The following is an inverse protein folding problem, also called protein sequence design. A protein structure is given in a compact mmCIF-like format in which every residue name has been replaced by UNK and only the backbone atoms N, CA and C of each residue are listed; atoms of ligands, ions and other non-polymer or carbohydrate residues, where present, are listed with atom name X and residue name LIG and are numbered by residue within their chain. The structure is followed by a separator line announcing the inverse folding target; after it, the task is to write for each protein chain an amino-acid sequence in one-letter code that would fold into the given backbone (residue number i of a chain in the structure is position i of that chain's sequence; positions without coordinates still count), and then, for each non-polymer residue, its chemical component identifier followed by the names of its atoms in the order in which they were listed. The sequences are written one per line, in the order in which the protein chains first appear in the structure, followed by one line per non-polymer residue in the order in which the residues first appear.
data_IF_982649168151
#
_entry.id   IF_982649168151
#
_cell.length_a   1.000
_cell.length_b   1.000
_cell.length_c   1.000
_cell.angle_alpha   90.00
_cell.angle_beta   90.00
_cell.angle_gamma   90.00
#
_symmetry.space_group_name_H-M   'P 1'
#
loop_
_entity.id
_entity.type
_entity.pdbx_description
1 polymer ?
#
# COMPACT_ATOMS: atom_id res chain seq x y z
N UNK A 1 17.82 91.06 19.18
CA UNK A 1 17.99 89.35 19.28
C UNK A 1 17.08 88.68 18.39
N UNK A 2 17.28 88.38 17.24
CA UNK A 2 16.07 88.19 15.96
C UNK A 2 17.30 86.50 16.28
N UNK A 3 15.89 85.39 16.63
CA UNK A 3 15.18 84.06 16.85
C UNK A 3 15.39 83.54 15.47
N UNK A 4 15.99 82.59 14.63
CA UNK A 4 15.87 82.20 13.33
C UNK A 4 14.98 80.68 13.71
N UNK A 5 13.87 80.33 13.49
CA UNK A 5 13.30 79.64 13.00
C UNK A 5 13.54 78.45 11.93
N UNK A 6 14.73 77.59 12.21
CA UNK A 6 14.63 76.53 11.16
C UNK A 6 13.43 75.31 10.78
N UNK A 7 12.95 75.54 9.55
CA UNK A 7 11.86 74.27 9.14
C UNK A 7 12.38 73.06 8.90
N UNK A 8 12.31 72.21 9.36
CA UNK A 8 12.56 70.99 9.13
C UNK A 8 11.36 70.04 8.50
N UNK A 9 11.99 69.85 7.12
CA UNK A 9 10.99 69.07 5.85
C UNK A 9 11.30 67.34 6.07
N UNK A 10 10.44 66.77 6.74
CA UNK A 10 10.66 65.40 6.94
C UNK A 10 10.32 64.79 5.33
N UNK A 11 10.39 64.54 4.35
CA UNK A 11 10.35 63.53 3.18
C UNK A 11 9.69 62.47 3.58
N UNK A 12 8.85 62.05 3.48
CA UNK A 12 7.79 60.50 3.73
C UNK A 12 8.43 60.03 2.38
N UNK A 13 9.42 59.21 2.48
CA UNK A 13 9.65 57.77 1.48
C UNK A 13 8.65 56.82 1.52
N UNK A 14 7.42 57.30 0.50
CA UNK A 14 6.13 55.93 0.54
C UNK A 14 6.69 54.87 -0.22
N UNK A 15 7.16 53.44 0.83
CA UNK A 15 7.48 52.59 -0.50
C UNK A 15 6.24 51.84 -0.59
N UNK A 16 6.18 51.93 -1.80
CA UNK A 16 5.30 50.72 -2.42
C UNK A 16 5.43 49.32 -2.53
N UNK A 17 5.63 48.56 -1.34
CA UNK A 17 5.35 47.26 -1.53
C UNK A 17 4.79 46.49 -2.83
N UNK A 18 5.56 46.48 -4.22
CA UNK A 18 5.14 45.69 -5.18
C UNK A 18 4.55 44.50 -4.71
N UNK A 19 3.12 44.31 -4.68
CA UNK A 19 2.41 42.70 -4.11
C UNK A 19 2.57 41.77 -5.45
N UNK A 20 3.95 41.40 -5.41
CA UNK A 20 3.75 40.45 -6.44
C UNK A 20 2.53 39.46 -6.62
N UNK A 21 1.97 39.82 -7.60
CA UNK A 21 1.00 39.07 -7.94
C UNK A 21 1.35 37.86 -8.44
N UNK A 22 0.61 36.83 -7.39
CA UNK A 22 0.62 34.92 -7.30
C UNK A 22 0.41 35.03 -8.63
N UNK A 23 1.01 34.63 -9.45
CA UNK A 23 0.32 33.79 -11.06
C UNK A 23 -0.16 32.79 -11.16
N UNK A 24 -1.67 33.06 -11.81
CA UNK A 24 -2.63 32.44 -11.55
C UNK A 24 -2.06 30.72 -12.05
N UNK A 25 -1.95 29.68 -11.52
CA UNK A 25 -1.49 28.29 -12.06
C UNK A 25 -2.09 27.92 -13.00
N UNK A 26 -1.86 27.55 -14.08
CA UNK A 26 -2.58 26.41 -15.20
C UNK A 26 -2.03 24.99 -14.93
N UNK A 27 -3.19 24.23 -16.10
CA UNK A 27 -3.03 22.94 -16.10
C UNK A 27 -1.34 22.50 -16.97
N UNK A 28 -1.07 23.44 -17.91
CA UNK A 28 0.21 22.92 -18.86
C UNK A 28 1.41 22.77 -17.70
N UNK A 29 1.53 24.19 -16.78
CA UNK A 29 2.72 24.37 -16.54
C UNK A 29 2.44 23.78 -14.54
N UNK A 30 1.64 24.04 -14.20
CA UNK A 30 1.67 23.61 -12.89
C UNK A 30 0.71 22.07 -12.50
N UNK A 31 -0.44 21.93 -13.05
CA UNK A 31 -1.46 21.01 -12.52
C UNK A 31 -0.48 19.35 -13.17
N UNK A 32 -0.53 19.71 -14.77
CA UNK A 32 -0.04 18.61 -15.32
C UNK A 32 1.46 17.43 -14.97
N UNK A 33 2.49 17.93 -14.54
CA UNK A 33 3.53 17.72 -13.55
C UNK A 33 3.42 17.05 -12.08
N UNK A 34 2.34 17.50 -11.23
CA UNK A 34 1.74 16.96 -10.00
C UNK A 34 0.92 16.01 -10.31
N UNK A 35 0.25 15.41 -11.51
CA UNK A 35 -1.00 14.80 -11.92
C UNK A 35 0.17 13.58 -12.47
N UNK A 36 1.04 13.71 -13.26
CA UNK A 36 1.71 12.68 -13.73
C UNK A 36 2.69 11.87 -12.40
N UNK A 37 3.26 12.57 -11.84
CA UNK A 37 3.86 12.04 -10.77
C UNK A 37 2.94 11.52 -9.68
N UNK A 38 1.96 11.90 -9.79
CA UNK A 38 0.77 11.29 -8.05
C UNK A 38 -0.24 11.11 -8.68
N UNK A 39 -0.66 10.70 -9.72
CA UNK A 39 -2.39 10.73 -10.22
C UNK A 39 -2.29 9.30 -11.31
N UNK A 40 -1.89 9.83 -12.32
CA UNK A 40 -1.83 8.76 -13.57
C UNK A 40 -1.34 7.79 -13.42
N UNK A 41 -1.01 7.62 -12.61
CA UNK A 41 -0.49 5.28 -12.48
C UNK A 41 -1.67 5.16 -12.44
N UNK A 42 -3.32 5.61 -11.99
CA UNK A 42 -4.79 4.98 -11.29
C UNK A 42 -5.21 5.50 -12.48
N UNK A 43 -5.48 6.97 -12.52
CA UNK A 43 -5.89 7.96 -13.54
C UNK A 43 -5.51 8.10 -15.14
N UNK A 44 -5.27 6.76 -15.94
CA UNK A 44 -5.14 7.03 -17.03
C UNK A 44 -6.26 6.12 -17.62
N UNK A 45 -6.17 5.68 -18.95
CA UNK A 45 -7.16 5.15 -20.18
C UNK A 45 -6.69 3.35 -19.48
N UNK A 46 -8.33 2.81 -19.66
CA UNK A 46 -8.12 1.49 -19.08
C UNK A 46 -7.45 1.02 -17.89
N UNK A 47 -7.73 1.99 -17.05
CA UNK A 47 -6.90 1.44 -15.34
C UNK A 47 -8.20 1.47 -14.53
N UNK A 48 -8.18 1.57 -13.33
CA UNK A 48 -8.73 1.22 -12.14
C UNK A 48 -9.81 2.70 -12.02
N UNK A 49 -8.86 3.65 -12.24
CA UNK A 49 -9.84 5.17 -11.90
C UNK A 49 -10.81 5.25 -12.87
N UNK A 50 -12.26 5.83 -12.50
CA UNK A 50 -13.05 5.66 -13.42
C UNK A 50 -12.78 7.27 -14.81
N UNK A 51 -11.68 7.85 -14.38
CA UNK A 51 -11.75 9.25 -15.37
C UNK A 51 -10.28 9.04 -15.39
N UNK A 52 -9.59 9.51 -16.46
CA UNK A 52 -8.25 9.83 -17.20
C UNK A 52 -7.85 11.14 -16.63
N UNK A 53 -6.75 11.70 -15.79
CA UNK A 53 -6.35 12.78 -16.03
C UNK A 53 -4.57 13.15 -16.73
N UNK A 54 -4.91 12.62 -17.70
CA UNK A 54 -3.65 12.76 -18.46
C UNK A 54 -3.54 13.87 -19.62
N UNK A 55 -4.71 14.28 -20.12
CA UNK A 55 -5.21 15.66 -21.08
C UNK A 55 -5.70 16.32 -19.99
N UNK A 56 -5.54 17.24 -20.72
CA UNK A 56 -6.76 18.63 -20.20
C UNK A 56 -7.99 18.82 -20.52
N UNK A 57 -8.60 18.28 -21.42
CA UNK A 57 -9.52 17.42 -22.07
C UNK A 57 -10.88 16.58 -20.92
N UNK A 58 -9.95 15.33 -20.67
CA UNK A 58 -10.19 14.65 -19.41
C UNK A 58 -10.15 15.56 -18.29
N UNK A 59 -9.33 15.83 -17.75
CA UNK A 59 -9.10 16.18 -16.30
C UNK A 59 -10.15 17.36 -15.93
N UNK A 60 -10.48 18.42 -17.04
CA UNK A 60 -10.97 19.52 -16.80
C UNK A 60 -12.64 19.77 -16.37
N UNK A 61 -13.48 18.33 -16.89
CA UNK A 61 -14.88 18.48 -16.31
C UNK A 61 -14.49 18.05 -14.68
N UNK A 62 -13.75 17.76 -14.40
CA UNK A 62 -13.56 16.97 -12.99
C UNK A 62 -12.96 17.93 -12.28
N UNK A 63 -12.28 18.65 -12.25
CA UNK A 63 -11.86 19.87 -11.54
C UNK A 63 -12.18 20.31 -10.46
N UNK A 64 -13.71 20.41 -10.18
CA UNK A 64 -14.47 20.76 -8.70
C UNK A 64 -14.44 19.25 -7.79
N UNK A 65 -14.53 18.38 -8.16
CA UNK A 65 -14.62 16.91 -7.90
C UNK A 65 -12.95 16.62 -7.14
N UNK A 66 -12.00 16.92 -8.07
CA UNK A 66 -10.64 16.56 -7.87
C UNK A 66 -10.55 17.81 -6.92
N UNK A 67 -10.83 19.01 -6.88
CA UNK A 67 -9.88 19.69 -5.54
C UNK A 67 -10.71 19.35 -3.95
N UNK A 68 -11.99 18.87 -4.13
CA UNK A 68 -12.78 18.30 -2.78
C UNK A 68 -11.82 17.67 -2.31
N UNK A 69 -12.02 16.31 -3.53
CA UNK A 69 -10.81 15.08 -2.90
C UNK A 69 -9.57 15.50 -2.54
N UNK A 70 -8.87 16.50 -2.83
CA UNK A 70 -7.48 16.84 -2.41
C UNK A 70 -7.32 17.54 -1.70
N UNK A 71 -8.10 18.31 -1.34
CA UNK A 71 -8.37 19.45 -0.11
C UNK A 71 -8.20 18.31 1.14
N UNK A 72 -9.59 17.45 0.94
CA UNK A 72 -10.12 16.49 2.34
C UNK A 72 -9.16 15.31 2.13
N UNK A 73 -8.01 15.37 1.52
CA UNK A 73 -6.87 14.18 1.47
C UNK A 73 -6.98 12.54 0.96
N UNK A 74 -8.48 12.88 0.46
CA UNK A 74 -9.09 11.93 -0.10
C UNK A 74 -8.56 10.81 -1.24
N UNK A 75 -7.29 12.04 -2.15
CA UNK A 75 -6.83 11.44 -2.99
C UNK A 75 -5.31 12.46 -3.26
N UNK A 76 -4.48 11.67 -3.34
CA UNK A 76 -3.95 10.12 -3.28
C UNK A 76 -4.91 9.18 -2.87
N UNK A 77 -4.79 8.16 -2.70
CA UNK A 77 -5.28 7.33 -1.26
C UNK A 77 -3.71 6.78 -0.54
N UNK A 78 -3.60 8.03 0.21
CA UNK A 78 -2.30 8.11 1.00
C UNK A 78 -2.88 8.28 3.09
N UNK A 79 -3.08 7.37 3.52
CA UNK A 79 -3.80 7.85 4.77
C UNK A 79 -2.67 7.31 6.01
N UNK A 80 -1.85 7.24 5.76
CA UNK A 80 -1.06 6.96 6.95
C UNK A 80 -0.31 8.25 7.51
N UNK A 81 -0.06 8.37 8.58
CA UNK A 81 -0.10 9.94 9.44
C UNK A 81 1.77 9.64 9.09
N UNK A 82 1.83 10.95 7.95
CA UNK A 82 3.75 11.25 8.20
C UNK A 82 4.41 11.87 9.34
N UNK A 83 3.60 12.45 10.55
CA UNK A 83 3.46 13.11 11.66
C UNK A 83 4.49 12.14 12.82
N UNK A 84 4.29 10.89 12.42
CA UNK A 84 4.57 9.56 13.34
C UNK A 84 5.14 8.16 13.03
N UNK A 85 5.94 7.77 13.48
CA UNK A 85 6.51 6.85 13.13
C UNK A 85 7.78 6.48 12.53
N UNK A 86 7.58 6.00 11.33
CA UNK A 86 8.24 6.00 9.87
C UNK A 86 7.71 6.60 8.86
N UNK A 87 8.26 7.88 8.76
CA UNK A 87 8.10 9.10 7.57
C UNK A 87 8.76 9.00 6.50
N UNK A 88 9.36 8.50 6.15
CA UNK A 88 9.92 8.36 4.73
C UNK A 88 9.04 6.87 4.09
N UNK A 89 9.13 6.65 3.03
CA UNK A 89 8.64 5.43 1.72
C UNK A 89 9.22 5.50 0.70
N UNK A 90 9.28 4.62 0.21
CA UNK A 90 9.70 4.23 -1.17
C UNK A 90 8.88 4.50 -2.32
N UNK A 91 7.36 4.42 -2.42
CA UNK A 91 5.97 4.54 -2.68
C UNK A 91 5.31 5.34 -2.18
N UNK A 92 6.12 6.81 -2.00
CA UNK A 92 5.04 8.34 -1.37
C UNK A 92 4.21 8.98 -2.69
N UNK A 93 3.05 8.83 -2.52
CA UNK A 93 2.14 9.30 -2.88
C UNK A 93 1.54 10.37 -2.69
N UNK A 94 2.04 10.96 -1.62
CA UNK A 94 1.40 11.72 -0.65
C UNK A 94 1.40 13.37 -1.39
N UNK A 95 0.42 14.31 -1.45
CA UNK A 95 0.79 15.57 -1.75
C UNK A 95 1.06 16.42 -0.50
N UNK A 96 2.39 17.23 -0.97
CA UNK A 96 2.92 18.02 -0.21
C UNK A 96 1.67 19.52 -0.27
N UNK A 97 1.48 20.30 0.98
CA UNK A 97 0.09 21.47 1.23
C UNK A 97 0.37 22.12 0.13
N UNK A 98 1.88 22.31 -0.13
CA UNK A 98 2.14 23.54 -1.49
C UNK A 98 1.23 23.08 -3.12
N UNK A 99 1.47 21.49 -3.32
CA UNK A 99 0.21 20.70 -4.21
C UNK A 99 -0.63 20.90 -3.93
N UNK A 100 -1.35 20.87 -2.99
CA UNK A 100 -2.89 20.68 -2.83
C UNK A 100 -3.32 22.75 -2.92
N UNK A 101 -2.39 22.86 -2.47
CA UNK A 101 -3.23 24.33 -2.91
C UNK A 101 -2.97 25.23 -4.39
N UNK A 102 -1.66 24.30 -4.51
CA UNK A 102 -1.61 24.70 -6.06
C UNK A 102 -3.15 24.17 -6.91
N UNK A 103 -3.48 23.02 -6.44
CA UNK A 103 -4.36 22.14 -7.52
C UNK A 103 -6.11 23.07 -6.95
N UNK A 104 -5.78 23.46 -5.41
CA UNK A 104 -7.27 24.34 -5.21
C UNK A 104 -7.29 25.98 -6.26
N UNK A 105 -6.14 26.41 -6.13
CA UNK A 105 -5.58 28.18 -6.55
C UNK A 105 -5.97 27.71 -8.14
N UNK A 106 -5.80 26.39 -8.67
CA UNK A 106 -5.92 26.32 -10.16
C UNK A 106 -7.53 25.93 -10.47
N UNK A 107 -7.79 25.39 -9.70
CA UNK A 107 -9.90 25.26 -9.89
C UNK A 107 -9.98 26.56 -9.46
N UNK A 108 -10.47 26.88 -8.47
CA UNK A 108 -10.58 28.70 -8.49
C UNK A 108 -10.74 29.40 -9.20
N UNK A 109 -9.27 29.40 -10.10
CA UNK A 109 -9.22 30.54 -10.92
C UNK A 109 -9.86 30.19 -12.24
N UNK A 110 -11.15 29.05 -12.21
CA UNK A 110 -11.60 28.35 -13.61
C UNK A 110 -11.14 27.20 -14.15
N UNK A 111 -9.98 26.93 -13.25
CA UNK A 111 -9.24 25.35 -14.25
C UNK A 111 -8.88 26.12 -15.72
N UNK A 112 -7.77 27.20 -15.91
CA UNK A 112 -7.35 27.54 -17.19
C UNK A 112 -6.21 26.35 -18.06
N UNK A 113 -6.52 26.56 -18.64
CA UNK A 113 -5.37 25.68 -19.48
C UNK A 113 -3.74 25.67 -19.72
N UNK A 114 -3.29 26.92 -19.73
CA UNK A 114 -1.97 27.72 -19.89
C UNK A 114 -1.90 27.15 -21.32
N UNK A 115 -0.31 27.37 -21.75
CA UNK A 115 0.28 27.46 -22.96
C UNK A 115 0.69 25.85 -22.95
N UNK A 116 0.36 25.25 -24.10
CA UNK A 116 0.64 23.64 -24.57
C UNK A 116 2.20 23.28 -24.40
N UNK A 117 3.00 24.23 -24.61
CA UNK A 117 4.05 24.03 -24.66
C UNK A 117 4.94 24.10 -23.27
N UNK A 118 4.09 24.37 -22.16
CA UNK A 118 4.65 24.13 -20.87
C UNK A 118 4.27 23.01 -20.69
N UNK A 119 3.60 22.01 -21.13
CA UNK A 119 3.44 20.33 -21.12
C UNK A 119 4.82 20.30 -20.74
N UNK A 120 4.58 18.79 -19.65
CA UNK A 120 5.96 18.32 -19.45
C UNK A 120 5.87 17.04 -20.37
N UNK A 121 6.97 16.29 -20.60
CA UNK A 121 6.82 15.43 -21.52
C UNK A 121 6.01 14.50 -21.27
N UNK A 122 5.56 13.21 -22.17
CA UNK A 122 4.24 12.64 -22.02
C UNK A 122 4.58 11.04 -21.29
N UNK A 123 4.52 11.06 -20.11
CA UNK A 123 4.23 9.72 -19.34
C UNK A 123 4.17 8.45 -20.31
N UNK A 124 5.07 7.35 -20.37
CA UNK A 124 4.50 5.88 -20.70
C UNK A 124 3.54 5.85 -20.08
N UNK A 125 2.16 6.01 -20.94
CA UNK A 125 0.86 5.46 -20.05
C UNK A 125 0.82 3.27 -20.28
N UNK A 126 0.18 2.77 -19.07
CA UNK A 126 0.31 1.41 -19.09
C UNK A 126 -0.79 1.00 -19.57
N UNK A 127 -0.95 1.23 -21.14
CA UNK A 127 -1.97 0.78 -22.17
C UNK A 127 -2.20 -1.33 -21.69
N UNK A 128 -1.28 -1.72 -21.96
CA UNK A 128 -1.31 -3.11 -22.36
C UNK A 128 -1.12 -3.73 -20.87
N UNK A 129 -1.48 -3.78 -19.63
CA UNK A 129 -1.63 -4.54 -18.81
C UNK A 129 -0.16 -4.78 -18.62
N UNK A 130 1.23 -3.79 -18.51
CA UNK A 130 2.65 -4.52 -18.56
C UNK A 130 2.94 -4.33 -17.20
N UNK A 131 3.67 -5.32 -16.36
CA UNK A 131 4.14 -4.87 -14.89
C UNK A 131 4.55 -4.12 -14.72
N UNK A 132 4.31 -3.39 -13.32
CA UNK A 132 4.75 -2.08 -13.34
C UNK A 132 6.37 -2.17 -12.77
N UNK A 133 6.60 -3.77 -12.60
CA UNK A 133 8.43 -3.43 -12.15
C UNK A 133 9.19 -3.62 -13.35
N UNK A 134 8.68 -3.87 -14.39
CA UNK A 134 9.08 -3.63 -15.58
C UNK A 134 8.82 -1.68 -16.32
N UNK A 135 7.98 -1.32 -16.07
CA UNK A 135 7.79 -0.27 -16.00
C UNK A 135 8.85 1.23 -14.96
N UNK A 136 9.16 0.34 -13.98
CA UNK A 136 10.33 0.85 -13.40
C UNK A 136 11.40 0.69 -13.47
N UNK A 137 12.02 -0.36 -14.35
CA UNK A 137 13.01 -0.24 -14.65
C UNK A 137 13.88 -1.32 -14.56
N UNK A 138 13.10 -2.55 -13.72
CA UNK A 138 13.51 -3.88 -13.47
C UNK A 138 13.77 -4.76 -14.65
N UNK A 139 13.66 -4.62 -15.66
CA UNK A 139 13.45 -5.65 -17.00
C UNK A 139 12.31 -6.78 -16.41
N UNK A 140 12.38 -7.91 -17.59
CA UNK A 140 11.53 -8.32 -17.68
C UNK A 140 11.42 -9.55 -16.48
N UNK A 141 10.45 -9.92 -15.63
CA UNK A 141 10.27 -11.17 -14.83
C UNK A 141 10.96 -12.28 -15.31
N UNK A 142 11.51 -13.48 -15.07
CA UNK A 142 12.09 -14.27 -14.75
C UNK A 142 11.23 -15.29 -14.90
N UNK A 143 9.88 -16.02 -14.10
CA UNK A 143 9.11 -16.06 -14.14
C UNK A 143 7.64 -15.64 -13.66
N UNK A 144 6.40 -16.15 -14.94
CA UNK A 144 4.96 -15.71 -13.82
C UNK A 144 4.38 -16.88 -14.14
N UNK A 145 3.65 -17.07 -13.21
CA UNK A 145 2.79 -18.03 -12.77
C UNK A 145 1.10 -17.73 -12.64
N UNK A 146 0.23 -18.25 -13.15
CA UNK A 146 -0.82 -18.01 -13.58
C UNK A 146 -1.84 -18.47 -12.63
N UNK A 147 -2.98 -18.18 -11.86
CA UNK A 147 -3.84 -18.93 -11.58
C UNK A 147 -5.01 -19.37 -12.66
N UNK A 148 -5.34 -20.12 -12.51
CA UNK A 148 -7.16 -20.71 -13.76
C UNK A 148 -7.69 -19.36 -12.88
N UNK A 149 -8.74 -19.22 -13.72
CA UNK A 149 -10.00 -18.06 -14.30
C UNK A 149 -11.13 -18.54 -13.23
N UNK A 150 -11.73 -17.48 -12.90
CA UNK A 150 -13.46 -17.58 -12.35
C UNK A 150 -14.22 -16.88 -13.65
N UNK A 151 -15.28 -17.16 -13.95
CA UNK A 151 -16.00 -17.01 -14.46
C UNK A 151 -17.19 -16.01 -13.49
N UNK A 152 -16.52 -15.05 -13.16
CA UNK A 152 -17.12 -13.91 -12.83
C UNK A 152 -19.01 -12.99 -13.07
N UNK A 153 -19.98 -13.56 -12.83
CA UNK A 153 -21.29 -13.05 -13.17
C UNK A 153 -20.85 -11.51 -12.97
N UNK A 154 -21.89 -11.18 -13.92
CA UNK A 154 -22.34 -9.45 -14.03
C UNK A 154 -22.95 -9.08 -12.34
N UNK A 155 -23.84 -9.83 -12.00
CA UNK A 155 -24.23 -9.75 -10.50
C UNK A 155 -24.29 -10.88 -9.87
N UNK A 156 -23.97 -10.45 -8.52
CA UNK A 156 -24.13 -11.53 -7.23
C UNK A 156 -23.54 -11.89 -6.32
N UNK A 157 -23.33 -12.36 -5.55
CA UNK A 157 -22.28 -12.26 -4.26
C UNK A 157 -20.86 -12.41 -4.57
N UNK A 158 -20.10 -11.84 -3.64
CA UNK A 158 -18.20 -11.79 -3.37
C UNK A 158 -18.41 -13.34 -3.60
N UNK A 159 -17.28 -13.81 -4.29
CA UNK A 159 -16.45 -15.48 -4.05
C UNK A 159 -15.22 -15.25 -3.87
N UNK A 160 -14.53 -16.23 -2.90
CA UNK A 160 -13.66 -16.36 -1.84
C UNK A 160 -13.16 -17.69 -3.77
N UNK A 161 -12.48 -17.19 -4.53
CA UNK A 161 -12.15 -18.45 -5.12
C UNK A 161 -10.41 -18.99 -4.82
N UNK A 162 -10.28 -20.09 -4.76
CA UNK A 162 -8.93 -20.83 -4.42
C UNK A 162 -8.20 -21.87 -4.97
N UNK A 163 -8.06 -21.74 -6.20
CA UNK A 163 -7.08 -22.59 -7.48
C UNK A 163 -5.95 -22.26 -6.33
N UNK A 164 -5.46 -23.64 -7.32
CA UNK A 164 -3.86 -23.99 -7.27
C UNK A 164 -3.29 -23.86 -8.42
N UNK A 165 -1.94 -23.61 -8.57
CA UNK A 165 -1.11 -23.30 -9.78
C UNK A 165 0.68 -23.71 -9.49
N UNK A 166 1.29 -24.99 -10.24
CA UNK A 166 2.52 -25.37 -10.39
C UNK A 166 3.66 -24.31 -10.03
N UNK A 167 4.41 -24.38 -9.80
CA UNK A 167 5.50 -23.67 -9.67
C UNK A 167 6.71 -24.56 -10.30
N UNK A 168 7.11 -23.85 -11.70
CA UNK A 168 7.75 -24.59 -12.94
C UNK A 168 9.04 -24.38 -12.69
N UNK A 169 9.63 -24.77 -11.28
CA UNK A 169 10.89 -24.78 -11.38
C UNK A 169 11.82 -26.11 -11.11
N UNK A 170 12.90 -26.51 -11.30
CA UNK A 170 13.55 -28.22 -11.29
C UNK A 170 14.59 -27.62 -9.83
N UNK A 171 14.55 -26.39 -9.32
CA UNK A 171 16.18 -26.06 -8.80
C UNK A 171 15.84 -25.09 -7.62
N UNK A 172 15.96 -25.12 -6.18
CA UNK A 172 15.94 -23.63 -5.46
C UNK A 172 16.30 -22.59 -5.91
N UNK A 173 15.48 -21.70 -5.93
CA UNK A 173 15.54 -20.39 -6.33
C UNK A 173 15.51 -18.67 -5.53
N UNK A 174 15.78 -18.27 -5.18
CA UNK A 174 15.70 -17.05 -4.52
C UNK A 174 15.03 -15.90 -5.35
N UNK A 175 14.31 -15.71 -4.53
CA UNK A 175 12.94 -14.28 -5.61
C UNK A 175 13.68 -13.33 -4.68
N UNK A 176 13.82 -11.82 -5.37
CA UNK A 176 14.34 -10.67 -4.99
C UNK A 176 13.21 -10.04 -4.95
N UNK A 177 12.29 -9.76 -5.99
CA UNK A 177 10.92 -8.71 -5.99
C UNK A 177 10.07 -9.85 -6.71
N UNK A 178 8.62 -9.28 -6.22
CA UNK A 178 7.52 -10.57 -6.20
C UNK A 178 6.26 -9.25 -6.74
N UNK A 179 5.50 -9.51 -7.72
CA UNK A 179 4.48 -8.43 -7.95
C UNK A 179 3.14 -9.44 -8.50
N UNK A 180 2.01 -9.45 -7.85
CA UNK A 180 0.83 -9.87 -8.23
C UNK A 180 -0.05 -8.66 -9.06
N UNK A 181 -0.60 -9.21 -10.27
CA UNK A 181 -2.05 -8.16 -11.11
C UNK A 181 -3.09 -9.87 -11.46
N UNK A 182 -4.29 -8.48 -11.94
CA UNK A 182 -5.08 -9.29 -12.52
C UNK A 182 -4.72 -9.25 -13.87
N UNK A 183 -5.31 -11.04 -14.24
CA UNK A 183 -4.75 -11.75 -15.46
C UNK A 183 -5.43 -10.92 -17.00
N UNK A 184 -6.13 -9.73 -16.39
CA UNK A 184 -6.37 -9.26 -18.06
C UNK A 184 -6.91 -7.93 -17.10
N UNK A 185 -7.61 -6.59 -18.29
CA UNK A 185 -8.00 -5.36 -17.82
C UNK A 185 -8.92 -5.22 -17.11
N UNK A 186 -9.85 -5.99 -17.94
CA UNK A 186 -11.42 -6.07 -17.71
C UNK A 186 -11.72 -6.69 -15.92
N UNK A 187 -10.69 -7.75 -15.67
CA UNK A 187 -10.34 -8.30 -14.51
C UNK A 187 -10.14 -7.42 -13.07
N UNK A 188 -9.36 -6.23 -13.59
CA UNK A 188 -9.01 -5.22 -12.58
C UNK A 188 -10.43 -5.03 -11.79
N UNK A 189 -11.48 -4.72 -12.01
CA UNK A 189 -12.59 -4.68 -11.65
C UNK A 189 -13.14 -5.02 -10.96
N UNK A 190 -13.27 -6.38 -10.79
CA UNK A 190 -13.33 -7.64 -10.22
C UNK A 190 -12.37 -8.47 -9.11
N UNK A 191 -11.26 -8.23 -8.98
CA UNK A 191 -10.57 -9.08 -7.93
C UNK A 191 -9.96 -7.49 -7.32
N UNK A 192 -10.70 -7.94 -6.20
CA UNK A 192 -10.35 -6.93 -4.98
C UNK A 192 -9.03 -6.98 -4.10
N UNK A 193 -8.74 -8.64 -3.91
CA UNK A 193 -7.52 -8.78 -3.44
C UNK A 193 -6.82 -9.99 -3.78
N UNK A 194 -5.69 -10.60 -3.69
CA UNK A 194 -5.01 -11.72 -4.01
C UNK A 194 -4.18 -12.36 -3.57
N UNK A 195 -3.97 -13.66 -2.78
CA UNK A 195 -3.07 -13.94 -1.56
C UNK A 195 -2.75 -15.23 -2.64
N UNK A 196 -1.35 -15.16 -2.47
CA UNK A 196 -0.22 -16.16 -3.03
C UNK A 196 0.62 -16.98 -1.78
N UNK A 197 -0.19 -18.12 -1.26
CA UNK A 197 0.86 -19.31 -0.88
C UNK A 197 1.63 -19.76 -0.98
N UNK A 198 2.89 -20.37 -0.38
CA UNK A 198 3.41 -21.49 -1.14
C UNK A 198 2.84 -22.45 -0.34
N UNK A 199 2.27 -23.90 -1.05
CA UNK A 199 2.44 -24.94 -0.38
C UNK A 199 3.33 -25.98 -0.52
N UNK A 200 4.01 -26.35 0.28
CA UNK A 200 5.10 -26.81 0.50
C UNK A 200 5.06 -28.48 1.02
N UNK A 201 6.30 -29.32 0.26
CA UNK A 201 6.35 -30.65 0.44
C UNK A 201 6.70 -30.49 1.85
N UNK A 202 6.41 -31.78 2.91
CA UNK A 202 7.12 -31.72 4.41
C UNK A 202 8.86 -31.43 4.21
N UNK A 203 9.60 -31.86 3.19
CA UNK A 203 10.99 -31.72 3.17
C UNK A 203 11.20 -30.59 2.78
N UNK A 204 10.47 -29.74 1.85
CA UNK A 204 10.69 -28.42 1.68
C UNK A 204 10.31 -27.19 2.87
N UNK A 205 9.63 -27.43 4.01
CA UNK A 205 9.27 -26.99 4.75
C UNK A 205 10.65 -26.14 5.92
N UNK A 206 11.43 -27.25 6.04
CA UNK A 206 12.51 -26.84 6.91
C UNK A 206 13.60 -25.89 5.93
N UNK A 207 13.90 -26.49 4.88
CA UNK A 207 14.52 -25.61 3.94
C UNK A 207 14.21 -24.23 3.97
N UNK A 208 12.33 -24.13 3.47
CA UNK A 208 11.79 -22.57 3.24
C UNK A 208 12.00 -21.73 4.78
N UNK A 209 11.82 -22.81 5.69
CA UNK A 209 12.16 -21.87 7.09
C UNK A 209 13.70 -21.18 7.50
N UNK A 210 14.57 -22.06 7.38
CA UNK A 210 16.11 -21.93 7.67
C UNK A 210 16.51 -21.43 6.29
N UNK A 211 15.87 -21.11 5.22
CA UNK A 211 16.77 -20.36 3.77
C UNK A 211 17.70 -21.14 3.46
N UNK A 212 18.10 -22.01 3.82
CA UNK A 212 19.17 -23.46 3.38
C UNK A 212 18.53 -24.66 3.62
N UNK A 213 18.80 -25.24 2.09
CA UNK A 213 17.97 -26.76 2.27
C UNK A 213 18.91 -28.10 3.33
N UNK A 214 20.30 -27.30 4.07
CA UNK A 214 20.50 -28.09 5.18
C UNK A 214 21.06 -27.26 6.12
N UNK A 215 20.13 -26.09 6.11
CA UNK A 215 21.03 -25.34 7.70
C UNK A 215 19.95 -26.00 8.72
N UNK A 216 21.03 -25.30 9.72
CA UNK A 216 20.03 -25.72 10.97
C UNK A 216 18.72 -25.45 11.28
N UNK A 217 17.65 -25.50 11.68
CA UNK A 217 15.96 -25.47 11.67
C UNK A 217 16.45 -24.36 13.04
N UNK A 218 16.18 -23.08 12.01
CA UNK A 218 15.82 -21.75 12.60
C UNK A 218 14.74 -21.78 13.69
N UNK A 219 15.07 -22.03 15.18
CA UNK A 219 13.97 -22.10 16.05
C UNK A 219 12.58 -21.51 15.19
N UNK A 220 11.62 -22.68 15.44
CA UNK A 220 10.29 -22.43 15.00
C UNK A 220 9.85 -21.70 15.46
N UNK A 221 8.98 -20.04 14.81
CA UNK A 221 7.95 -19.42 15.77
C UNK A 221 7.21 -19.79 15.62
N UNK A 222 5.96 -20.00 17.03
CA UNK A 222 4.74 -20.67 16.91
C UNK A 222 4.09 -20.00 15.63
N UNK A 223 4.49 -18.96 14.73
CA UNK A 223 3.81 -18.12 13.63
C UNK A 223 4.34 -19.20 12.29
N UNK A 224 5.45 -19.57 12.87
CA UNK A 224 6.29 -20.42 11.56
C UNK A 224 5.71 -22.00 11.39
N UNK A 225 4.99 -22.28 12.65
CA UNK A 225 4.56 -23.92 12.76
C UNK A 225 3.18 -23.91 12.43
N UNK A 226 2.56 -22.31 12.62
CA UNK A 226 1.36 -22.51 12.26
C UNK A 226 1.24 -22.02 10.64
N UNK A 227 2.03 -21.74 10.11
CA UNK A 227 2.30 -21.32 8.46
C UNK A 227 2.68 -22.29 7.64
N UNK A 228 2.73 -23.43 7.58
CA UNK A 228 2.85 -24.49 6.62
C UNK A 228 2.73 -23.78 5.46
N UNK A 229 2.16 -22.90 5.20
CA UNK A 229 1.61 -22.26 3.94
C UNK A 229 2.58 -20.71 3.90
N UNK A 230 3.92 -20.72 3.96
CA UNK A 230 4.26 -18.99 3.85
C UNK A 230 3.08 -18.21 2.52
N UNK A 231 3.17 -16.95 2.95
CA UNK A 231 3.34 -15.93 1.92
C UNK A 231 3.76 -15.56 1.06
N UNK A 232 3.83 -15.55 -0.33
CA UNK A 232 4.93 -15.13 -1.44
C UNK A 232 4.75 -13.59 -1.38
N UNK A 233 3.44 -13.35 -1.19
CA UNK A 233 2.91 -12.06 -1.46
C UNK A 233 1.37 -12.04 -1.56
N UNK A 234 1.07 -11.10 -0.84
CA UNK A 234 -0.57 -10.11 -0.52
C UNK A 234 -0.60 -8.98 -1.87
N UNK A 235 -1.35 -9.00 -2.40
CA UNK A 235 -1.83 -8.02 -3.05
C UNK A 235 -3.47 -7.43 -3.12
N UNK A 236 -3.56 -6.11 -3.10
CA UNK A 236 -4.62 -5.48 -3.17
C UNK A 236 -4.57 -4.11 -3.86
N UNK A 237 -5.84 -3.57 -4.23
CA UNK A 237 -5.88 -2.54 -5.54
C UNK A 237 -5.07 -1.11 -4.63
N UNK A 238 -4.18 -0.59 -5.58
CA UNK A 238 -3.44 -0.14 -5.60
C UNK A 238 -1.88 -0.63 -5.12
N UNK A 239 -1.33 -1.17 -4.44
CA UNK A 239 -0.36 -2.27 -4.08
C UNK A 239 0.26 -2.52 -6.07
N UNK A 240 1.53 -2.39 -6.10
CA UNK A 240 2.61 -2.76 -6.94
C UNK A 240 3.33 -3.99 -6.96
N UNK A 241 4.18 -3.82 -6.31
CA UNK A 241 5.32 -5.19 -6.47
C UNK A 241 5.91 -5.30 -4.85
N UNK A 242 6.30 -5.70 -4.01
CA UNK A 242 7.26 -6.35 -2.95
C UNK A 242 8.81 -6.19 -3.37
N UNK A 243 9.19 -5.21 -3.48
CA UNK A 243 11.06 -5.30 -3.50
C UNK A 243 11.54 -6.03 -2.24
N UNK A 244 12.40 -6.54 -2.15
CA UNK A 244 13.16 -6.98 -0.96
C UNK A 244 14.58 -6.52 -0.48
N UNK A 245 14.72 -5.90 0.66
CA UNK A 245 16.18 -4.82 0.48
C UNK A 245 16.96 -5.73 0.29
N UNK A 246 18.31 -5.25 -0.16
CA UNK A 246 19.66 -5.61 -1.18
C UNK A 246 20.06 -7.19 0.20
N UNK A 247 20.35 -8.08 -0.44
CA UNK A 247 21.20 -9.04 0.48
C UNK A 247 19.89 -9.81 1.58
N UNK A 248 18.39 -9.46 0.47
CA UNK A 248 17.36 -10.58 1.29
C UNK A 248 16.39 -10.96 0.34
N UNK A 249 15.87 -11.96 0.53
CA UNK A 249 14.79 -12.51 -1.07
C UNK A 249 13.53 -13.37 -0.03
N UNK A 250 12.99 -13.90 -0.53
CA UNK A 250 11.92 -15.13 -0.37
C UNK A 250 12.84 -16.49 -1.39
N UNK A 251 12.49 -17.88 -0.60
CA UNK A 251 13.06 -18.81 -1.39
C UNK A 251 11.87 -19.67 -1.39
N UNK A 252 11.81 -20.09 -3.07
CA UNK A 252 11.18 -20.82 -3.54
C UNK A 252 11.54 -22.29 -4.23
N UNK A 253 10.96 -23.84 -4.12
CA UNK A 253 11.66 -25.04 -3.92
C UNK A 253 10.76 -25.85 -5.21
N UNK A 254 11.65 -27.18 -5.48
CA UNK A 254 11.44 -27.53 -7.10
C UNK A 254 10.07 -28.31 -6.10
N UNK A 255 8.97 -28.60 -6.97
CA UNK A 255 7.94 -29.76 -6.28
C UNK A 255 6.64 -28.73 -5.49
N UNK A 256 7.02 -27.61 -5.40
CA UNK A 256 6.17 -26.80 -4.19
C UNK A 256 4.74 -26.12 -5.56
N UNK A 257 3.58 -25.76 -4.89
CA UNK A 257 2.73 -25.42 -5.46
C UNK A 257 2.29 -24.09 -5.17
N UNK A 258 1.87 -22.86 -5.72
CA UNK A 258 0.72 -21.79 -5.29
C UNK A 258 -0.38 -21.87 -4.98
N UNK A 259 -0.96 -21.82 -3.64
CA UNK A 259 -2.24 -21.62 -3.38
C UNK A 259 -2.98 -20.45 -3.49
N UNK A 260 -3.79 -19.84 -4.13
CA UNK A 260 -4.33 -18.68 -4.18
C UNK A 260 -5.47 -18.20 -3.10
N UNK A 261 -5.47 -17.60 -2.81
CA UNK A 261 -6.74 -16.73 -2.35
C UNK A 261 -7.67 -15.89 -2.95
N UNK A 262 -8.08 -15.86 -3.79
CA UNK A 262 -9.12 -14.64 -4.29
C UNK A 262 -10.04 -13.93 -3.87
N UNK A 263 -10.29 -12.64 -3.79
CA UNK A 263 -11.60 -12.61 -3.40
C UNK A 263 -12.10 -11.43 -4.59
N UNK A 264 -13.34 -11.94 -5.22
CA UNK A 264 -13.66 -11.36 -6.19
C UNK A 264 -15.29 -10.83 -6.38
N UNK A 265 -15.71 -9.57 -6.92
CA UNK A 265 -16.83 -9.08 -6.88
C UNK A 265 -17.45 -9.01 -8.20
N UNK A 266 -18.83 -8.99 -8.17
CA UNK A 266 -19.73 -8.52 -10.12
C UNK A 266 -19.44 -7.22 -9.91
N UNK A 267 -18.71 -6.81 -11.33
CA UNK A 267 -18.49 -5.41 -11.28
C UNK A 267 -19.28 -5.35 -12.66
N UNK A 268 -20.80 -5.65 -12.71
CA UNK A 268 -21.71 -5.01 -13.89
C UNK A 268 -21.34 -6.15 -15.04
N UNK A 269 -20.65 -6.17 -15.59
CA UNK A 269 -20.16 -7.29 -16.42
C UNK A 269 -19.63 -8.32 -16.10
N UNK A 270 -19.61 -9.48 -17.46
CA UNK A 270 -19.55 -11.04 -17.14
C UNK A 270 -18.17 -10.81 -17.13
N UNK A 271 -16.88 -11.56 -16.42
CA UNK A 271 -15.98 -11.44 -16.65
C UNK A 271 -15.13 -12.95 -15.92
N UNK A 272 -14.33 -13.60 -16.91
CA UNK A 272 -13.72 -14.12 -16.42
C UNK A 272 -12.11 -13.41 -15.50
N UNK A 273 -11.91 -13.63 -14.05
CA UNK A 273 -11.00 -13.17 -13.14
C UNK A 273 -10.11 -13.96 -12.57
N UNK A 274 -8.78 -13.88 -13.10
CA UNK A 274 -7.87 -14.85 -11.66
C UNK A 274 -6.68 -13.64 -11.34
N UNK A 275 -5.82 -14.45 -11.14
CA UNK A 275 -4.42 -13.51 -10.94
C UNK A 275 -3.19 -14.00 -11.36
N UNK A 276 -2.43 -13.39 -11.94
CA UNK A 276 -0.83 -13.77 -12.22
C UNK A 276 0.49 -13.30 -10.92
N UNK A 277 1.09 -14.30 -10.82
CA UNK A 277 2.45 -13.58 -10.12
C UNK A 277 3.54 -13.70 -10.71
N UNK A 278 4.50 -12.51 -10.89
CA UNK A 278 5.93 -12.39 -11.88
C UNK A 278 6.85 -12.40 -10.56
N UNK A 279 7.62 -12.87 -11.12
CA UNK A 279 8.77 -13.28 -9.86
C UNK A 279 10.27 -12.99 -10.66
N UNK A 280 10.70 -12.07 -9.96
CA UNK A 280 12.36 -11.69 -10.31
C UNK A 280 13.28 -12.30 -9.51
N UNK A 281 13.87 -13.05 -9.90
CA UNK A 281 15.26 -13.87 -9.18
C UNK A 281 16.68 -13.53 -9.26
N UNK A 282 16.93 -13.30 -8.14
CA UNK A 282 18.27 -13.56 -8.08
C UNK A 282 19.39 -14.43 -8.90
N UNK A 283 20.41 -13.76 -9.59
CA UNK A 283 21.47 -14.88 -10.51
C UNK A 283 21.66 -15.48 -9.50
N UNK A 284 21.82 -16.66 -10.08
CA UNK A 284 23.23 -17.81 -9.74
C UNK A 284 24.16 -18.03 -9.34
N UNK A 285 24.63 -17.78 -8.17
CA UNK A 285 26.02 -17.41 -7.70
C UNK A 285 25.91 -16.17 -6.16
N UNK A 286 25.03 -15.36 -6.70
CA UNK A 286 24.46 -14.06 -6.12
C UNK A 286 23.41 -14.33 -5.14
N UNK A 287 23.01 -15.33 -4.63
CA UNK A 287 21.86 -16.22 -3.48
C UNK A 287 22.17 -15.25 -2.08
N UNK A 288 21.01 -14.19 -1.69
CA UNK A 288 20.89 -13.85 -0.82
C UNK A 288 21.11 -14.54 0.82
N UNK A 289 21.93 -13.92 1.76
CA UNK A 289 22.35 -14.50 2.85
C UNK A 289 20.87 -14.38 4.08
N UNK A 290 20.15 -13.54 3.57
CA UNK A 290 19.07 -13.69 4.49
C UNK A 290 17.65 -13.56 3.44
N UNK A 291 16.62 -14.06 5.02
CA UNK A 291 15.09 -14.48 4.28
C UNK A 291 14.21 -12.97 4.37
N UNK A 292 13.04 -13.11 3.58
CA UNK A 292 12.17 -11.85 3.98
C UNK A 292 10.68 -12.68 3.94
N UNK A 293 10.08 -12.46 5.03
CA UNK A 293 8.86 -13.29 5.48
C UNK A 293 7.51 -12.04 5.63
N UNK A 294 6.56 -11.92 4.86
CA UNK A 294 5.53 -11.65 5.02
C UNK A 294 4.47 -12.00 6.33
N UNK A 295 4.45 -11.24 7.39
CA UNK A 295 3.60 -11.60 8.27
C UNK A 295 2.31 -10.45 8.87
N UNK A 296 1.42 -11.45 9.08
CA UNK A 296 0.68 -10.58 9.34
C UNK A 296 0.14 -10.78 11.05
N UNK A 297 1.02 -9.57 11.41
CA UNK A 297 0.55 -9.22 12.97
C UNK A 297 -0.78 -8.69 13.60
N UNK A 298 -1.21 -9.45 14.49
CA UNK A 298 -2.78 -9.34 14.81
C UNK A 298 -3.04 -8.08 15.72
N UNK A 299 -4.25 -7.23 15.19
CA UNK A 299 -4.54 -6.67 15.90
C UNK A 299 -5.74 -6.52 17.06
N UNK A 300 -5.97 -8.01 17.50
CA UNK A 300 -6.83 -8.92 17.93
C UNK A 300 -6.16 -9.23 19.34
N UNK A 301 -6.85 -8.87 20.66
CA UNK A 301 -6.58 -9.89 21.70
C UNK A 301 -6.95 -11.17 21.56
N UNK A 302 -7.79 -11.81 20.81
CA UNK A 302 -7.38 -13.13 20.78
C UNK A 302 -7.57 -13.49 19.59
N UNK A 303 -6.89 -14.34 18.61
CA UNK A 303 -6.82 -14.64 17.09
C UNK A 303 -7.96 -15.16 16.98
N UNK A 304 -8.94 -14.65 15.73
CA UNK A 304 -9.89 -15.29 15.01
C UNK A 304 -10.89 -14.51 16.36
N UNK A 305 -11.13 -13.73 16.93
CA UNK A 305 -12.01 -12.60 18.04
C UNK A 305 -12.22 -11.56 17.41
N UNK A 306 -13.55 -11.02 17.05
CA UNK A 306 -13.69 -9.64 17.32
C UNK A 306 -15.00 -9.51 17.79
N UNK A 307 -15.83 -8.83 18.53
CA UNK A 307 -16.68 -8.23 18.99
C UNK A 307 -17.30 -7.16 18.83
N UNK A 308 -17.63 -6.61 17.92
CA UNK A 308 -18.05 -5.39 17.52
C UNK A 308 -19.72 -5.04 17.78
N UNK A 309 -19.76 -4.23 19.34
CA UNK A 309 -21.57 -3.77 19.27
C UNK A 309 -22.39 -3.30 18.30
N UNK A 310 -23.23 -3.05 18.19
CA UNK A 310 -24.25 -2.31 17.02
C UNK A 310 -24.34 -0.41 17.03
N UNK A 311 -24.06 0.23 16.42
CA UNK A 311 -24.16 1.35 16.06
C UNK A 311 -23.04 2.04 17.34
N UNK A 312 -21.73 1.56 17.61
CA UNK A 312 -20.63 1.96 18.51
C UNK A 312 -19.40 2.07 17.38
N UNK A 313 -18.42 2.83 18.40
CA UNK A 313 -17.19 2.16 17.91
C UNK A 313 -16.40 0.99 19.03
N UNK A 314 -15.68 0.56 18.16
CA UNK A 314 -15.19 -0.38 19.04
C UNK A 314 -13.69 -0.30 19.00
N UNK A 315 -12.78 -0.66 20.19
CA UNK A 315 -11.23 -1.26 20.00
C UNK A 315 -11.08 -2.51 20.51
N UNK A 316 -10.01 -2.73 19.60
CA UNK A 316 -9.07 -4.11 19.83
C UNK A 316 -7.77 -4.09 19.64
N UNK A 317 -6.73 -4.84 20.21
CA UNK A 317 -4.99 -4.69 19.74
C UNK A 317 -4.79 -6.29 20.58
N UNK A 318 -3.57 -6.36 19.46
CA UNK A 318 -2.95 -7.80 19.77
C UNK A 318 -1.13 -7.16 19.93
N UNK A 319 -0.90 -8.62 20.18
CA UNK A 319 0.41 -8.48 20.59
C UNK A 319 1.40 -9.76 20.10
N UNK A 320 2.54 -9.33 19.73
CA UNK A 320 3.52 -10.45 19.23
C UNK A 320 4.80 -10.21 19.67
N UNK A 321 5.18 -11.04 20.18
CA UNK A 321 6.88 -11.15 20.66
C UNK A 321 7.62 -11.59 19.65
N UNK A 322 9.12 -10.49 19.04
CA UNK A 322 9.76 -10.99 18.11
C UNK A 322 10.88 -11.70 18.88
N UNK A 323 10.78 -13.39 18.09
CA UNK A 323 11.98 -14.24 18.20
C UNK A 323 12.97 -13.80 18.05
N UNK A 324 13.41 -12.84 16.64
CA UNK A 324 14.85 -13.04 16.59
C UNK A 324 14.27 -10.93 16.48
N UNK A 325 15.97 -10.69 16.27
CA UNK A 325 16.32 -9.44 15.69
C UNK A 325 15.56 -9.24 13.95
N UNK A 326 14.84 -8.04 14.11
CA UNK A 326 14.04 -8.11 13.15
C UNK A 326 14.09 -6.64 12.81
N UNK A 327 14.18 -6.83 11.45
CA UNK A 327 13.67 -5.52 10.60
C UNK A 327 12.60 -5.51 9.80
N UNK A 328 11.75 -4.41 9.76
CA UNK A 328 10.40 -4.01 9.55
C UNK A 328 10.39 -3.41 8.13
N UNK A 329 10.10 -3.83 6.67
CA UNK A 329 10.82 -3.57 6.01
C UNK A 329 9.30 -2.55 5.31
N UNK A 330 7.91 -2.46 6.17
CA UNK A 330 6.82 -2.26 5.12
C UNK A 330 5.57 -2.65 6.19
N UNK A 331 4.37 -1.88 5.84
CA UNK A 331 3.38 -1.98 6.87
C UNK A 331 2.11 -1.93 5.98
N UNK A 332 1.47 -2.78 6.12
CA UNK A 332 -0.13 -2.28 5.35
C UNK A 332 -1.43 -2.94 6.35
N UNK A 333 -2.12 -1.67 6.65
CA UNK A 333 -3.49 -1.76 7.60
C UNK A 333 -4.28 -2.89 6.87
N UNK A 334 -4.58 -4.08 7.34
CA UNK A 334 -6.13 -4.72 7.10
C UNK A 334 -6.94 -4.64 7.82
N UNK A 335 -7.89 -4.16 7.58
CA UNK A 335 -9.46 -4.47 8.14
C UNK A 335 -10.79 -4.89 6.72
N UNK A 336 -12.16 -4.71 7.44
CA UNK A 336 -12.78 -5.03 6.35
C UNK A 336 -14.16 -3.37 6.87
N UNK A 337 -15.22 -3.16 6.15
CA UNK A 337 -15.59 -2.50 6.27
C UNK A 337 -15.88 -1.27 7.14
N UNK A 338 -15.67 -1.68 8.56
CA UNK A 338 -15.81 -1.08 9.78
C UNK A 338 -14.15 -0.34 10.01
N UNK A 339 -13.17 -0.81 9.85
CA UNK A 339 -11.73 -0.37 9.87
C UNK A 339 -12.11 0.98 9.67
N UNK A 340 -11.61 1.71 10.95
CA UNK A 340 -11.54 2.68 11.13
C UNK A 340 -9.63 3.84 11.15
N UNK A 341 -8.98 2.69 11.86
CA UNK A 341 -7.75 3.22 12.18
C UNK A 341 -7.00 2.08 12.95
N UNK A 342 -5.56 1.98 12.59
CA UNK A 342 -4.53 1.30 13.04
C UNK A 342 -3.17 1.67 13.50
N UNK A 343 -2.95 1.37 14.76
CA UNK A 343 -1.39 1.66 14.82
C UNK A 343 -0.96 0.38 15.59
N UNK A 344 0.92 0.93 14.89
CA UNK A 344 1.56 -0.09 15.44
C UNK A 344 2.68 0.42 15.91
N UNK A 345 2.99 -0.24 17.57
CA UNK A 345 4.01 0.26 18.32
C UNK A 345 5.01 -0.90 18.64
N UNK A 346 6.23 -0.65 18.62
CA UNK A 346 7.08 -1.52 19.67
C UNK A 346 7.19 -0.94 20.80
N UNK A 347 7.23 -2.00 21.89
CA UNK A 347 7.43 -2.12 23.22
C UNK A 347 8.89 -2.46 23.56
N UNK A 348 10.10 -2.13 23.49
CA UNK A 348 11.45 -3.02 23.52
C UNK A 348 11.53 -3.54 25.26
N UNK A 349 12.17 -4.60 24.59
CA UNK A 349 13.06 -5.20 26.29
C UNK A 349 13.44 -4.22 27.60
N UNK A 350 14.01 -3.02 27.24
CA UNK A 350 14.00 -2.18 28.15
C UNK A 350 13.24 -0.83 28.49
N UNK A 351 11.59 -1.43 27.98
CA UNK A 351 10.61 -0.72 28.15
C UNK A 351 10.62 0.43 27.21
N UNK A 352 11.02 0.62 26.45
CA UNK A 352 11.03 1.64 25.67
C UNK A 352 10.05 1.76 24.87
N UNK A 353 9.19 2.75 24.03
CA UNK A 353 8.14 2.77 23.09
C UNK A 353 8.64 3.51 22.39
N UNK A 354 8.20 2.92 21.18
CA UNK A 354 7.87 4.05 19.79
C UNK A 354 7.21 3.47 18.81
N UNK A 355 6.09 4.47 18.45
CA UNK A 355 5.08 4.34 17.22
C UNK A 355 6.19 3.84 15.95
N UNK A 356 5.42 2.80 15.41
CA UNK A 356 6.36 2.59 14.01
C UNK A 356 5.50 2.89 12.90
N UNK A 357 4.27 2.46 12.99
CA UNK A 357 2.87 3.88 12.03
C UNK A 357 1.61 3.68 12.96
N UNK A 358 0.66 4.46 12.12
CA UNK A 358 -0.14 5.21 12.09
C UNK A 358 -1.02 5.55 11.29
N UNK A 359 -2.18 4.69 10.49
CA UNK A 359 -3.00 5.21 9.67
C UNK A 359 -4.59 5.38 11.08
N UNK A 360 -4.86 6.87 10.43
CA UNK A 360 -5.87 7.10 11.47
C UNK A 360 -7.34 7.22 10.43
N UNK A 361 -7.45 7.25 9.34
CA UNK A 361 -8.63 7.26 8.37
C UNK A 361 -8.46 5.85 7.23
N UNK A 362 -8.16 4.61 8.04
CA UNK A 362 -8.38 3.73 7.29
C UNK A 362 -9.37 3.89 6.08
N UNK A 363 -8.78 3.51 4.78
CA UNK A 363 -10.30 3.28 4.03
C UNK A 363 -10.05 1.90 3.28
N UNK A 364 -11.46 0.90 3.45
CA UNK A 364 -11.79 -0.02 3.05
C UNK A 364 -11.17 -0.03 1.24
N UNK A 365 -11.60 0.61 0.60
CA UNK A 365 -11.52 0.83 -0.75
C UNK A 365 -9.69 0.51 -1.40
N UNK A 366 -8.88 1.24 -0.54
CA UNK A 366 -7.72 1.73 -0.34
C UNK A 366 -6.59 0.56 0.36
N UNK A 367 -6.08 -0.37 0.59
CA UNK A 367 -5.11 -1.24 1.41
C UNK A 367 -3.94 -0.92 0.81
N UNK A 368 -3.63 0.13 1.13
CA UNK A 368 -1.99 0.83 0.52
C UNK A 368 -0.99 -0.01 1.53
N UNK A 369 -0.30 -0.65 0.78
CA UNK A 369 1.42 -0.96 1.33
C UNK A 369 2.17 0.44 1.47
N UNK A 370 2.39 0.71 2.57
CA UNK A 370 3.08 1.82 2.59
C UNK A 370 4.71 1.05 2.80
N UNK A 371 5.59 1.37 2.11
CA UNK A 371 7.09 0.65 2.06
C UNK A 371 8.25 1.25 2.34
N UNK A 372 8.54 1.11 3.77
CA UNK A 372 9.83 1.64 4.09
C UNK A 372 10.88 2.04 3.21
N UNK A 373 11.39 3.15 3.42
CA UNK A 373 12.74 3.51 2.66
C UNK A 373 14.08 3.08 3.36
N UNK A 374 14.59 3.03 2.30
CA UNK A 374 15.75 1.32 3.48
C UNK A 374 16.71 2.36 4.57
N UNK A 375 16.53 3.27 4.63
CA UNK A 375 17.87 4.49 5.53
C UNK A 375 16.46 4.71 6.98
N UNK A 376 15.14 4.20 7.07
CA UNK A 376 14.38 4.45 7.58
C UNK A 376 13.39 3.19 8.09
N UNK A 377 13.97 1.87 7.40
CA UNK A 377 13.00 1.12 7.96
C UNK A 377 13.88 0.71 9.56
N UNK A 378 12.44 0.31 10.39
CA UNK A 378 13.02 -0.03 11.92
C UNK A 378 13.59 -1.29 12.34
N UNK A 379 14.60 -1.48 12.61
CA UNK A 379 15.00 -2.75 13.17
C UNK A 379 14.79 -2.81 14.91
N UNK A 380 14.35 -4.03 15.13
CA UNK A 380 14.18 -4.31 16.92
C UNK A 380 14.81 -5.09 17.11
N UNK A 381 15.40 -5.06 18.52
CA UNK A 381 15.78 -6.49 19.20
C UNK A 381 14.75 -7.71 19.22
N UNK A 382 15.69 -8.75 19.52
CA UNK A 382 14.57 -10.06 20.25
C UNK A 382 14.03 -9.47 21.27
N UNK A 383 12.59 -10.05 21.36
CA UNK A 383 12.18 -9.63 22.80
C UNK A 383 11.43 -8.77 22.73
N UNK A 384 11.38 -7.94 21.48
CA UNK A 384 10.27 -6.49 21.50
C UNK A 384 9.20 -7.10 21.20
N UNK A 385 7.98 -6.84 21.86
CA UNK A 385 6.78 -6.75 21.65
C UNK A 385 6.02 -6.02 20.41
N UNK A 386 5.47 -6.13 19.22
CA UNK A 386 4.58 -5.17 18.53
C UNK A 386 3.40 -5.09 19.06
N UNK A 387 2.75 -4.04 19.37
CA UNK A 387 1.43 -4.11 19.61
C UNK A 387 0.95 -3.60 18.54
N UNK A 388 -0.57 -4.44 17.91
CA UNK A 388 -1.22 -3.69 16.50
C UNK A 388 -2.13 -3.47 17.67
N UNK A 389 -2.79 -1.83 17.11
CA UNK A 389 -4.14 -1.42 18.09
C UNK A 389 -5.27 -1.13 17.14
N UNK A 390 -6.36 -1.15 16.88
CA UNK A 390 -7.11 -1.44 16.26
C UNK A 390 -8.41 -0.82 16.36
N UNK A 391 -9.10 0.06 15.82
CA UNK A 391 -10.28 0.95 15.93
C UNK A 391 -11.49 0.94 14.37
N UNK A 392 -12.56 0.37 15.14
CA UNK A 392 -14.00 0.49 14.00
C UNK A 392 -14.38 0.98 14.31
N UNK A 393 -15.64 1.34 13.30
CA UNK A 393 -16.56 2.83 13.36
C UNK A 393 -17.81 1.62 12.66
N UNK A 394 -18.51 0.96 13.79
CA UNK A 394 -20.07 0.88 13.46
C UNK A 394 -21.02 1.38 13.86
N UNK A 395 -20.84 2.38 13.49
CA UNK A 395 -21.91 3.69 13.66
C UNK A 395 -22.42 3.58 12.44
N UNK A 396 -23.77 4.32 12.37
CA UNK A 396 -24.60 5.32 11.00
C UNK A 396 -23.53 5.97 10.22
N UNK A 397 -22.69 6.73 10.85
CA UNK A 397 -22.09 7.46 10.47
C UNK A 397 -20.71 7.26 9.57
N UNK A 398 -20.39 6.09 9.38
CA UNK A 398 -19.74 5.33 8.42
C UNK A 398 -20.36 4.98 7.73
N UNK A 399 -19.70 5.83 6.19
CA UNK A 399 -20.58 5.25 4.67
C UNK A 399 -20.59 3.95 4.12
N UNK A 400 -19.26 3.44 5.08
CA UNK A 400 -19.04 2.08 4.24
C UNK A 400 -19.60 0.98 5.15
N UNK A 401 -19.97 1.25 6.53
CA UNK A 401 -20.72 0.02 7.09
C UNK A 401 -22.29 -0.32 6.07
N UNK A 402 -22.31 -1.35 6.38
CA UNK A 402 -23.83 -1.94 5.57
C UNK A 402 -25.05 -2.13 6.66
N UNK A 403 -24.70 -2.54 7.49
CA UNK A 403 -25.89 -2.24 8.86
C UNK A 403 -25.32 -2.07 9.95
N UNK A 404 -25.90 -0.89 10.81
CA UNK A 404 -25.19 -0.21 12.03
C UNK A 404 -25.88 -1.07 13.25
N UNK A 405 -26.84 -1.84 12.67
CA UNK A 405 -27.70 -1.97 13.69
C UNK A 405 -27.49 -3.73 14.38
N UNK A 406 -26.69 -4.22 13.28
CA UNK A 406 -25.84 -5.45 13.85
C UNK A 406 -24.36 -5.58 14.48
N UNK A 407 -24.85 -6.73 15.66
CA UNK A 407 -23.28 -6.94 15.80
C UNK A 407 -22.26 -7.79 14.91
N UNK A 408 -21.01 -7.35 14.72
CA UNK A 408 -19.91 -7.97 13.90
C UNK A 408 -18.97 -8.41 14.67
N UNK A 409 -18.87 -9.80 14.39
CA UNK A 409 -17.91 -10.81 14.47
C UNK A 409 -16.51 -10.81 13.53
N UNK A 410 -15.47 -11.93 13.81
CA UNK A 410 -14.28 -12.09 13.11
C UNK A 410 -14.84 -12.79 11.88
N UNK A 411 -14.67 -13.17 10.89
CA UNK A 411 -15.21 -13.70 9.75
C UNK A 411 -13.91 -12.90 8.59
N UNK A 412 -14.22 -14.07 7.22
CA UNK A 412 -13.04 -13.73 6.25
C UNK A 412 -14.42 -12.77 5.16
N UNK A 413 -15.83 -12.32 5.48
CA UNK A 413 -16.45 -12.17 4.12
C UNK A 413 -16.15 -10.58 4.74
N UNK A 414 -16.70 -10.01 3.61
CA UNK A 414 -16.77 -8.23 3.73
C UNK A 414 -17.34 -7.59 4.81
N UNK A 415 -18.42 -7.98 4.99
CA UNK A 415 -19.23 -7.80 6.08
C UNK A 415 -19.17 -8.13 7.69
N UNK A 416 -18.14 -9.40 7.50
CA UNK A 416 -17.25 -9.40 8.91
C UNK A 416 -16.36 -8.57 9.26
N UNK A 417 -15.43 -8.61 10.71
CA UNK A 417 -14.13 -7.80 10.63
C UNK A 417 -12.73 -8.98 11.03
N UNK A 418 -11.76 -7.93 10.73
CA UNK A 418 -10.38 -8.48 10.60
C UNK A 418 -9.34 -7.26 11.46
N UNK A 419 -8.32 -7.33 11.79
CA UNK A 419 -7.04 -6.70 12.45
C UNK A 419 -5.82 -6.63 12.11
N UNK A 420 -5.24 -6.91 10.65
CA UNK A 420 -4.08 -7.63 10.64
C UNK A 420 -3.44 -6.48 10.32
N UNK A 421 -1.83 -6.13 10.30
CA UNK A 421 -0.84 -5.36 9.97
C UNK A 421 0.40 -5.89 9.00
N UNK A 422 -0.06 -6.22 7.93
CA UNK A 422 1.14 -7.03 6.93
C UNK A 422 1.97 -6.27 7.08
N UNK A 423 3.33 -7.18 7.36
CA UNK A 423 4.48 -6.42 7.28
C UNK A 423 5.34 -7.53 6.55
N UNK A 424 6.38 -7.07 5.91
CA UNK A 424 7.59 -7.95 5.43
C UNK A 424 8.80 -7.53 6.45
N UNK A 425 9.31 -8.58 7.14
CA UNK A 425 10.47 -9.03 8.19
C UNK A 425 11.17 -9.60 7.85
N UNK A 426 12.57 -9.30 8.24
CA UNK A 426 14.00 -9.70 7.93
C UNK A 426 14.25 -9.92 9.29
N UNK A 427 14.61 -11.38 9.52
CA UNK A 427 15.55 -11.79 10.81
C UNK A 427 16.73 -11.46 10.50
N UNK A 428 17.66 -10.73 11.57
CA UNK A 428 18.29 -10.01 11.28
C UNK A 428 19.52 -11.62 12.34
N UNK A 429 19.80 -12.65 12.25
CA UNK A 429 20.61 -13.13 12.91
C UNK A 429 21.76 -12.80 13.29
N UNK A 430 22.40 -12.50 14.22
CA UNK A 430 23.77 -12.48 14.33
C UNK A 430 24.63 -12.98 14.04
N UNK A 431 25.45 -13.04 13.09
CA UNK A 431 26.70 -13.58 12.13
C UNK A 431 27.31 -14.01 13.04
#
# INVERSE_FOLDING_TARGET
MRRVLAAASLGGVILFAASASAQTPTFSKDIAPIFQAKCQECHQPNSIAPMSLVTFQDTRPWARSIKQRVAQRQMPPWHIDQSVGVTKFKNDMSLSQKQIDTIVAWVDAGAPQGDPKDLPPAKKINADNEWKGVQDGYGPPDLVIKSSEYKMPASGQDVWYRPMSEVPITEPRWVKMVEIRPTNLKARKGLHHSIAYQVLSADNVQAVNTGTANGPAAASTPEDLVNRRPQLMEWAIGKGYDLFPPGTGKLIMPGEKLSWDQHLHASGEEVNIGSEIALWLYPKGQEPTKRSYLIGFTGLKKRGFVDIPPNSMAYTEGFTVLKENTLITNFQPHFHLRGKAMKVEAIKPDGGREVVSYVGNFNFNWMTNYIYADDAAPAFPKGTVIQVSAWYDNTKNNPSNPDPDQWVGYGDRTVDEMAHAWMNVVYLTDA
#
